data_IF_656987528685
#
_entry.id   IF_656987528685
#
_cell.length_a   1.000
_cell.length_b   1.000
_cell.length_c   1.000
_cell.angle_alpha   90.00
_cell.angle_beta   90.00
_cell.angle_gamma   90.00
#
_symmetry.space_group_name_H-M   'P 1'
#
loop_
_entity.id
_entity.type
_entity.pdbx_description
1 polymer ?
#
# COMPACT_ATOMS: atom_id res chain seq x y z
N UNK A 1 -2.09 -3.26 -43.39
CA UNK A 1 -2.97 -1.96 -42.08
C UNK A 1 -3.48 -3.46 -40.87
N UNK A 2 -2.67 -4.11 -40.70
CA UNK A 2 -2.88 -5.03 -39.97
C UNK A 2 -1.33 -5.47 -38.69
N UNK A 3 -0.73 -3.90 -38.54
CA UNK A 3 0.61 -4.81 -37.29
C UNK A 3 0.32 -3.41 -36.05
N UNK A 4 -1.11 -2.65 -35.92
CA UNK A 4 -1.07 -2.27 -34.88
C UNK A 4 -2.25 -2.40 -33.69
N UNK A 5 -2.43 -3.58 -33.43
CA UNK A 5 -3.05 -3.58 -32.03
C UNK A 5 -2.50 -4.67 -31.01
N UNK A 6 -1.40 -5.28 -31.22
CA UNK A 6 -0.85 -6.19 -30.82
C UNK A 6 0.37 -5.58 -29.32
N UNK A 7 0.43 -4.25 -29.33
CA UNK A 7 1.44 -3.54 -28.80
C UNK A 7 0.80 -2.90 -27.67
N UNK A 8 -0.49 -2.49 -27.86
CA UNK A 8 -1.28 -1.94 -26.57
C UNK A 8 -1.68 -3.38 -25.44
N UNK A 9 -1.97 -4.09 -25.75
CA UNK A 9 -2.39 -5.45 -24.74
C UNK A 9 -0.97 -5.97 -23.95
N UNK A 10 0.13 -5.72 -24.51
CA UNK A 10 1.25 -6.01 -23.80
C UNK A 10 1.48 -5.55 -22.49
N UNK A 11 1.37 -4.08 -23.31
CA UNK A 11 1.86 -3.56 -22.09
C UNK A 11 1.00 -2.97 -21.02
N UNK A 12 -0.57 -2.96 -21.05
CA UNK A 12 -1.18 -3.38 -19.84
C UNK A 12 -1.25 -4.28 -19.29
N UNK A 13 -0.86 -5.58 -19.53
CA UNK A 13 -0.03 -6.77 -18.78
C UNK A 13 0.60 -6.90 -18.03
N UNK A 14 2.00 -6.16 -18.49
CA UNK A 14 3.03 -5.91 -17.63
C UNK A 14 2.93 -4.83 -16.57
N UNK A 15 2.37 -4.35 -16.84
CA UNK A 15 2.10 -3.31 -15.94
C UNK A 15 1.09 -3.57 -14.15
N UNK A 16 -0.03 -4.45 -14.64
CA UNK A 16 -0.31 -5.33 -13.62
C UNK A 16 0.18 -5.84 -12.57
N UNK A 17 1.21 -7.02 -13.17
CA UNK A 17 2.10 -8.05 -12.87
C UNK A 17 2.83 -6.97 -11.89
N UNK A 18 3.54 -6.31 -12.27
CA UNK A 18 4.66 -5.53 -11.50
C UNK A 18 3.37 -4.49 -10.18
N UNK A 19 2.79 -4.14 -10.44
CA UNK A 19 1.85 -3.52 -8.86
C UNK A 19 1.30 -4.90 -8.31
N UNK A 20 1.14 -6.16 -8.50
CA UNK A 20 0.69 -6.80 -7.61
C UNK A 20 2.12 -7.46 -6.83
N UNK A 21 2.93 -7.35 -7.48
CA UNK A 21 4.34 -8.20 -7.03
C UNK A 21 5.01 -6.56 -5.48
N UNK A 22 4.49 -5.44 -6.36
CA UNK A 22 5.28 -4.26 -5.53
C UNK A 22 4.26 -4.32 -4.28
N UNK A 23 2.96 -4.16 -4.29
CA UNK A 23 1.85 -4.51 -3.05
C UNK A 23 2.19 -5.86 -2.11
N UNK A 24 2.50 -6.78 -2.74
CA UNK A 24 2.60 -7.61 -1.37
C UNK A 24 4.17 -7.90 -0.47
N UNK A 25 5.02 -7.06 -1.85
CA UNK A 25 6.31 -6.91 -0.85
C UNK A 25 6.68 -5.90 -0.25
N UNK A 26 5.70 -4.92 -0.19
CA UNK A 26 5.08 -3.52 0.75
C UNK A 26 4.58 -4.36 1.90
N UNK A 27 3.66 -5.13 1.65
CA UNK A 27 2.82 -5.88 2.99
C UNK A 27 4.09 -6.75 3.50
N UNK A 28 4.91 -7.33 3.13
CA UNK A 28 6.41 -7.97 3.43
C UNK A 28 7.14 -7.29 4.28
N UNK A 29 7.22 -6.13 3.63
CA UNK A 29 8.79 -5.07 3.91
C UNK A 29 8.16 -3.88 5.57
N UNK A 30 6.43 -3.57 5.44
CA UNK A 30 6.02 -3.61 6.79
C UNK A 30 6.09 -4.71 8.01
N UNK A 31 5.82 -5.76 7.70
CA UNK A 31 5.78 -7.12 8.68
C UNK A 31 7.35 -7.19 9.05
N UNK A 32 8.17 -7.01 7.92
CA UNK A 32 9.80 -6.93 8.66
C UNK A 32 10.11 -5.71 9.36
N UNK A 33 9.15 -5.00 9.57
CA UNK A 33 9.71 -3.14 10.01
C UNK A 33 9.00 -3.57 11.39
N UNK A 34 7.71 -4.62 11.47
CA UNK A 34 6.75 -4.55 13.06
C UNK A 34 7.32 -6.01 13.70
N UNK A 35 8.18 -6.73 13.01
CA UNK A 35 8.81 -8.26 13.71
C UNK A 35 10.24 -7.71 14.27
N UNK A 36 10.96 -7.08 13.45
CA UNK A 36 12.21 -7.04 13.73
C UNK A 36 12.52 -5.12 13.81
N UNK A 37 12.18 -4.02 14.77
CA UNK A 37 12.29 -3.03 14.54
C UNK A 37 13.33 -2.15 14.78
N UNK A 38 14.06 -3.19 15.22
CA UNK A 38 15.87 -3.16 15.51
C UNK A 38 16.77 -3.01 14.11
N UNK A 39 16.50 -4.32 13.89
CA UNK A 39 17.14 -4.35 12.16
C UNK A 39 16.55 -3.73 11.43
N UNK A 40 15.21 -2.88 11.46
CA UNK A 40 15.14 -2.65 10.67
C UNK A 40 15.04 -0.66 10.50
N UNK A 41 15.70 -0.54 12.15
CA UNK A 41 16.64 0.83 12.33
C UNK A 41 17.86 1.13 11.59
N UNK A 42 18.64 -0.07 11.59
CA UNK A 42 19.83 -0.12 10.42
C UNK A 42 19.21 -0.19 8.91
N UNK A 43 18.08 -1.14 8.37
CA UNK A 43 17.79 -0.56 6.98
C UNK A 43 17.34 0.83 6.76
N UNK A 44 16.80 1.18 7.43
CA UNK A 44 15.93 2.62 7.50
C UNK A 44 17.08 3.45 7.53
N UNK A 45 18.19 3.68 8.53
CA UNK A 45 19.84 4.04 8.28
C UNK A 45 20.56 4.47 7.22
N UNK A 46 20.75 2.64 6.70
CA UNK A 46 21.50 3.18 5.61
C UNK A 46 20.61 3.30 4.21
N UNK A 47 19.62 3.36 4.05
CA UNK A 47 18.92 4.18 3.05
C UNK A 47 18.81 5.19 2.92
N UNK A 48 18.84 6.14 4.57
CA UNK A 48 18.74 7.79 4.29
C UNK A 48 19.72 8.28 4.58
N UNK A 49 21.32 8.11 3.84
CA UNK A 49 22.50 8.42 3.94
C UNK A 49 21.73 9.77 2.94
N UNK A 50 22.82 10.68 3.22
CA UNK A 50 22.72 11.91 2.28
C UNK A 50 21.08 12.32 2.05
N UNK A 51 20.21 12.36 3.66
CA UNK A 51 18.36 12.07 3.20
C UNK A 51 18.58 14.29 3.41
N UNK A 52 17.87 14.49 2.40
CA UNK A 52 17.14 15.70 2.32
C UNK A 52 15.92 16.11 2.24
N UNK A 53 15.07 16.22 3.00
CA UNK A 53 13.39 15.80 3.44
C UNK A 53 13.21 17.36 3.74
N UNK A 54 11.81 17.77 4.39
CA UNK A 54 11.31 19.14 4.37
C UNK A 54 11.90 19.46 6.01
N UNK A 55 11.89 18.74 7.11
CA UNK A 55 12.08 18.68 8.33
C UNK A 55 14.09 18.42 8.42
N UNK A 56 14.43 18.32 7.17
CA UNK A 56 16.05 17.91 7.41
C UNK A 56 16.46 16.41 8.02
N UNK A 57 17.91 16.46 8.48
CA UNK A 57 18.31 14.95 8.87
C UNK A 57 17.89 14.14 10.18
N UNK A 58 17.39 15.61 11.07
CA UNK A 58 16.41 15.61 12.54
C UNK A 58 15.69 14.31 12.14
N UNK A 59 14.42 14.52 11.39
CA UNK A 59 13.23 13.41 11.35
C UNK A 59 13.72 11.79 11.06
N UNK A 60 15.06 11.95 10.30
CA UNK A 60 15.30 10.87 10.21
C UNK A 60 16.19 9.82 11.44
N UNK A 61 16.71 10.99 12.09
CA UNK A 61 17.15 10.18 13.38
C UNK A 61 15.67 10.13 14.59
N UNK A 62 14.90 10.92 14.34
CA UNK A 62 13.82 10.67 15.09
C UNK A 62 13.40 9.68 14.79
N UNK A 63 13.35 8.96 13.99
CA UNK A 63 12.50 7.47 13.02
C UNK A 63 13.27 6.43 13.37
N UNK A 64 14.85 6.49 13.62
CA UNK A 64 16.21 5.62 13.98
C UNK A 64 15.38 5.09 15.35
N UNK A 65 15.76 6.57 16.67
CA UNK A 65 15.30 6.25 17.90
C UNK A 65 13.71 5.59 18.10
N UNK A 66 13.03 6.28 17.03
CA UNK A 66 11.89 5.09 17.38
C UNK A 66 12.05 3.88 17.63
N UNK A 67 12.22 3.39 16.02
CA UNK A 67 12.69 1.92 15.69
C UNK A 67 13.34 1.12 16.98
N UNK A 68 14.19 1.42 17.47
CA UNK A 68 15.34 0.72 18.21
C UNK A 68 14.34 0.66 19.46
N UNK A 69 13.33 1.92 20.00
CA UNK A 69 13.12 1.30 20.77
C UNK A 69 11.35 0.78 20.48
N UNK A 70 11.00 0.28 19.31
CA UNK A 70 10.10 -0.06 19.33
C UNK A 70 10.14 -1.64 20.00
N UNK A 71 8.94 -2.16 20.25
CA UNK A 71 9.01 -3.32 20.43
C UNK A 71 8.66 -4.34 19.54
N UNK A 72 8.74 -5.43 19.27
CA UNK A 72 8.53 -6.67 17.96
C UNK A 72 6.96 -6.67 18.28
N UNK A 73 6.03 -5.88 17.06
CA UNK A 73 4.64 -7.06 16.89
C UNK A 73 4.26 -7.52 16.08
N UNK A 74 3.28 -8.79 16.13
CA UNK A 74 2.74 -9.19 15.33
C UNK A 74 2.51 -8.96 14.01
N UNK A 75 3.16 -9.83 12.78
CA UNK A 75 2.69 -9.42 11.62
C UNK A 75 1.65 -9.17 11.34
N UNK A 76 1.33 -8.00 10.39
CA UNK A 76 -0.09 -8.23 10.13
C UNK A 76 -0.31 -9.51 8.85
N UNK A 77 -1.48 -9.87 9.33
CA UNK A 77 -2.34 -10.95 7.92
C UNK A 77 -2.88 -10.63 6.79
N UNK A 78 -2.50 -10.92 5.66
CA UNK A 78 -3.08 -10.44 4.37
C UNK A 78 -4.59 -10.20 3.97
N UNK A 79 -5.33 -9.26 3.77
CA UNK A 79 -6.90 -9.68 3.32
C UNK A 79 -7.16 -9.40 1.82
N UNK A 80 -7.62 -9.96 1.38
CA UNK A 80 -8.14 -9.50 -0.09
C UNK A 80 -9.18 -8.43 -0.28
N UNK A 81 -10.04 -8.41 0.42
CA UNK A 81 -11.21 -7.37 0.68
C UNK A 81 -10.59 -6.30 0.95
N UNK A 82 -9.75 -5.82 1.91
CA UNK A 82 -9.06 -4.62 1.85
C UNK A 82 -8.17 -4.23 1.14
N UNK A 83 -7.33 -5.64 0.29
CA UNK A 83 -6.63 -5.01 -1.09
C UNK A 83 -7.00 -4.59 -1.72
N UNK A 84 -8.90 -5.42 -1.97
CA UNK A 84 -9.72 -4.41 -3.53
C UNK A 84 -10.15 -3.59 -2.42
N UNK A 85 -10.20 -2.99 -1.21
CA UNK A 85 -10.45 -1.21 -1.27
C UNK A 85 -9.33 -0.34 -1.49
N UNK A 86 -7.89 -1.04 -1.33
CA UNK A 86 -7.07 -0.30 -1.33
C UNK A 86 -6.85 0.21 -2.83
N UNK A 87 -7.02 -1.26 -3.89
CA UNK A 87 -6.91 -1.17 -5.63
C UNK A 87 -7.78 -0.19 -5.90
N UNK A 88 -9.38 -0.17 -5.28
CA UNK A 88 -10.48 0.92 -6.07
C UNK A 88 -10.04 2.27 -5.31
N UNK A 89 -9.12 2.48 -4.79
CA UNK A 89 -8.48 4.38 -4.29
C UNK A 89 -7.67 4.73 -5.66
N UNK A 90 -6.79 3.12 -5.63
CA UNK A 90 -5.66 3.75 -6.66
C UNK A 90 -6.04 3.61 -8.19
N UNK A 91 -7.27 2.82 -8.47
CA UNK A 91 -8.14 3.11 -10.13
C UNK A 91 -8.84 4.43 -9.82
N UNK A 92 -8.92 5.12 -9.09
CA UNK A 92 -9.92 6.27 -8.65
C UNK A 92 -8.90 7.40 -8.77
N UNK A 93 -7.95 7.43 -8.04
CA UNK A 93 -7.54 8.77 -8.01
C UNK A 93 -5.76 8.50 -9.02
N UNK A 94 -5.47 7.66 -9.06
CA UNK A 94 -3.96 7.46 -10.27
C UNK A 94 -3.98 8.00 -11.15
N UNK A 95 -5.38 7.75 -12.26
CA UNK A 95 -5.12 8.49 -13.81
C UNK A 95 -5.64 9.99 -13.74
N UNK A 96 -6.18 10.83 -12.42
CA UNK A 96 -6.29 12.18 -12.39
C UNK A 96 -5.64 12.49 -11.71
N UNK A 97 -4.34 12.04 -11.16
CA UNK A 97 -3.36 12.71 -10.26
C UNK A 97 -3.53 13.28 -9.17
N UNK A 98 -4.84 13.06 -8.32
CA UNK A 98 -5.54 13.91 -7.58
C UNK A 98 -4.09 12.88 -6.17
N UNK A 99 -4.79 13.43 -5.06
CA UNK A 99 -3.89 12.99 -3.61
C UNK A 99 -4.95 13.26 -2.65
N UNK A 100 -4.57 12.43 -1.28
CA UNK A 100 -5.88 12.51 -0.26
C UNK A 100 -6.41 11.32 -0.15
N UNK A 101 -6.81 10.87 1.22
CA UNK A 101 -7.65 9.69 1.76
C UNK A 101 -9.29 9.40 0.89
N UNK A 102 -9.17 10.66 0.53
CA UNK A 102 -10.90 10.36 0.23
C UNK A 102 -10.78 10.53 -1.31
N UNK A 103 -11.76 9.63 -2.07
CA UNK A 103 -11.92 9.48 -3.06
C UNK A 103 -12.76 10.29 -3.70
N UNK A 104 -12.85 10.18 -5.60
CA UNK A 104 -13.55 10.83 -6.46
C UNK A 104 -14.61 11.19 -5.89
N UNK A 105 -15.72 10.03 -5.68
CA UNK A 105 -17.17 10.12 -5.14
C UNK A 105 -17.16 10.31 -3.70
N UNK A 106 -16.13 10.70 -3.10
CA UNK A 106 -16.54 11.28 -1.62
C UNK A 106 -16.00 10.20 -0.28
N UNK A 107 -15.97 9.15 -1.06
CA UNK A 107 -15.66 7.75 -0.28
C UNK A 107 -14.64 8.01 0.52
N UNK A 108 -14.53 8.00 1.77
CA UNK A 108 -13.54 6.89 2.42
C UNK A 108 -12.69 5.84 2.74
N UNK A 109 -11.39 5.59 3.18
CA UNK A 109 -11.13 4.06 3.07
C UNK A 109 -12.07 3.27 3.44
N UNK A 110 -12.83 3.64 4.45
CA UNK A 110 -13.50 2.47 5.63
C UNK A 110 -15.13 1.59 4.63
N UNK A 111 -14.93 3.00 3.86
CA UNK A 111 -16.03 2.87 2.57
C UNK A 111 -16.22 2.07 1.60
N UNK A 112 -14.82 2.08 1.28
CA UNK A 112 -13.92 1.41 0.18
C UNK A 112 -14.15 -0.15 0.38
N UNK A 113 -13.71 -0.61 1.90
CA UNK A 113 -13.13 -1.39 2.23
C UNK A 113 -14.39 -2.04 2.54
N UNK A 114 -15.27 -1.58 3.15
CA UNK A 114 -16.71 -1.94 3.06
C UNK A 114 -17.35 -2.61 2.05
N UNK A 115 -17.25 -2.30 1.04
CA UNK A 115 -17.66 -3.17 -0.23
C UNK A 115 -17.55 -4.44 -0.59
N UNK A 116 -15.94 -5.00 0.08
CA UNK A 116 -15.70 -6.48 0.03
C UNK A 116 -15.77 -7.17 1.18
N UNK A 117 -16.32 -6.69 2.64
CA UNK A 117 -16.40 -6.96 3.65
C UNK A 117 -16.54 -6.45 4.79
N UNK A 118 -16.25 -6.91 6.15
CA UNK A 118 -17.06 -6.20 7.40
C UNK A 118 -15.72 -6.10 8.06
N UNK A 119 -14.53 -4.41 8.41
CA UNK A 119 -13.89 -4.52 8.86
C UNK A 119 -14.19 -4.30 10.07
N UNK A 120 -13.46 -4.79 11.29
CA UNK A 120 -13.82 -4.85 13.06
C UNK A 120 -12.38 -3.72 13.29
N UNK A 121 -12.82 -3.28 14.85
CA UNK A 121 -11.87 -2.48 15.26
C UNK A 121 -12.11 -1.12 14.64
N UNK A 122 -10.19 -0.77 14.50
CA UNK A 122 -9.90 0.64 13.98
C UNK A 122 -9.88 0.43 12.56
N UNK A 123 -9.90 1.41 11.88
CA UNK A 123 -9.55 1.07 10.40
C UNK A 123 -8.14 2.53 9.97
N UNK A 124 -7.53 2.29 9.10
CA UNK A 124 -6.71 3.57 8.79
C UNK A 124 -5.95 3.03 7.27
N UNK A 125 -5.33 3.95 6.97
CA UNK A 125 -4.95 4.24 5.53
C UNK A 125 -3.48 4.90 5.79
N UNK A 126 -2.50 4.50 4.12
CA UNK A 126 -1.50 5.03 4.48
C UNK A 126 -1.50 5.41 2.93
N UNK A 127 -0.88 6.26 2.33
CA UNK A 127 -0.28 6.51 1.19
C UNK A 127 1.00 7.00 0.73
N UNK A 128 1.46 6.14 -0.46
CA UNK A 128 2.81 6.55 -0.86
C UNK A 128 2.86 7.11 -2.32
N UNK A 129 3.24 8.30 -2.59
CA UNK A 129 3.68 8.70 -3.99
C UNK A 129 4.71 8.30 -4.37
N UNK A 130 5.04 8.08 -5.82
CA UNK A 130 6.47 8.02 -6.79
C UNK A 130 7.15 7.05 -6.45
N UNK A 131 7.56 6.36 -5.63
CA UNK A 131 8.60 5.13 -4.80
C UNK A 131 7.77 4.24 -5.93
N UNK A 132 8.87 3.45 -6.29
CA UNK A 132 8.69 2.17 -7.41
C UNK A 132 9.32 0.47 -6.72
N UNK A 133 9.55 0.91 -5.32
CA UNK A 133 10.54 -0.62 -4.36
C UNK A 133 9.89 0.18 -3.32
N UNK A 134 9.37 -1.24 -2.77
CA UNK A 134 8.53 -1.89 -1.57
C UNK A 134 9.49 -1.12 -0.05
N UNK A 135 10.73 -1.06 -0.49
CA UNK A 135 11.48 -0.89 0.99
C UNK A 135 11.72 0.94 0.93
N UNK A 136 11.74 1.16 -0.16
CA UNK A 136 11.44 3.12 -0.41
C UNK A 136 10.26 3.43 0.23
N UNK A 137 9.09 2.87 -0.33
CA UNK A 137 7.99 3.00 0.29
C UNK A 137 7.58 3.28 1.82
N UNK A 138 8.21 1.98 2.39
CA UNK A 138 8.26 1.46 3.66
C UNK A 138 8.84 2.58 4.51
N UNK A 139 10.13 2.70 4.29
CA UNK A 139 11.07 3.84 4.94
C UNK A 139 10.64 5.52 4.51
N UNK A 140 9.88 5.61 3.57
CA UNK A 140 9.32 6.95 3.79
C UNK A 140 8.20 7.02 4.75
N UNK A 141 7.04 6.28 4.89
CA UNK A 141 6.07 6.04 5.51
C UNK A 141 6.69 6.10 6.85
N UNK A 142 7.81 5.59 7.20
CA UNK A 142 8.15 5.18 8.61
C UNK A 142 8.82 6.61 9.04
N UNK A 143 9.62 7.72 8.21
CA UNK A 143 10.14 8.76 8.33
C UNK A 143 9.33 9.60 8.47
N UNK A 144 8.04 9.62 7.73
CA UNK A 144 6.64 10.36 7.77
C UNK A 144 7.14 11.60 7.79
N UNK A 145 8.02 12.33 6.85
CA UNK A 145 8.55 13.81 6.86
C UNK A 145 7.74 14.51 6.52
N UNK A 146 8.13 15.59 6.90
CA UNK A 146 6.44 16.78 6.93
C UNK A 146 4.93 16.49 7.02
N UNK A 147 4.41 15.11 8.50
CA UNK A 147 3.75 15.23 8.43
C UNK A 147 3.21 15.15 9.86
N UNK A 148 2.69 16.02 10.31
CA UNK A 148 2.56 16.56 11.90
C UNK A 148 1.79 15.32 12.26
N UNK A 149 2.55 13.95 13.80
CA UNK A 149 2.19 13.63 14.49
C UNK A 149 2.32 11.94 13.44
N UNK A 150 3.44 11.91 13.25
CA UNK A 150 3.89 10.74 12.27
C UNK A 150 2.40 9.49 11.98
N UNK A 151 1.42 9.99 11.10
CA UNK A 151 0.22 9.41 10.87
C UNK A 151 0.55 7.90 10.00
N UNK A 152 1.10 7.82 9.84
CA UNK A 152 1.56 6.84 8.68
C UNK A 152 2.46 5.72 9.49
N UNK A 153 3.24 6.13 9.93
CA UNK A 153 4.35 5.66 11.07
C UNK A 153 3.35 4.67 12.03
N UNK A 154 2.44 5.86 12.53
CA UNK A 154 1.48 5.37 14.10
C UNK A 154 0.85 3.90 13.42
N UNK A 155 0.31 3.77 12.13
CA UNK A 155 -0.68 3.30 11.80
C UNK A 155 0.48 1.47 11.12
N UNK A 156 1.56 1.65 10.62
CA UNK A 156 2.05 0.70 10.38
C UNK A 156 2.61 -0.09 11.93
N UNK A 157 2.75 0.63 13.17
CA UNK A 157 3.04 0.38 14.07
C UNK A 157 2.33 0.19 15.31
N UNK A 158 0.54 0.20 14.90
CA UNK A 158 -0.17 0.22 15.74
C UNK A 158 -0.67 -1.12 16.75
N UNK A 159 -0.83 -1.72 17.84
CA UNK A 159 -1.17 -2.65 18.11
C UNK A 159 -2.73 -2.87 17.76
N UNK A 160 -3.35 -2.19 16.98
CA UNK A 160 -4.71 -2.38 16.81
C UNK A 160 -5.13 -3.35 15.42
N UNK A 161 -4.22 -2.97 14.97
CA UNK A 161 -4.66 -3.49 13.45
C UNK A 161 -4.23 -4.94 13.71
N UNK A 162 -4.25 -5.79 12.94
CA UNK A 162 -4.62 -7.53 12.47
C UNK A 162 -4.03 -7.78 11.02
N UNK A 163 -4.83 -6.83 10.28
CA UNK A 163 -5.14 -7.19 9.13
C UNK A 163 -4.70 -5.65 7.87
N UNK A 164 -4.22 -6.01 7.01
CA UNK A 164 -3.84 -5.28 6.13
C UNK A 164 -3.81 -6.03 4.57
N UNK A 165 -4.10 -4.81 3.81
CA UNK A 165 -4.26 -4.65 2.37
C UNK A 165 -3.96 -3.87 1.41
N UNK A 166 -2.44 -4.18 0.44
CA UNK A 166 -1.94 -3.03 -0.48
C UNK A 166 -2.12 -3.08 -1.84
N UNK A 167 -1.78 -1.59 -2.44
CA UNK A 167 -2.35 -1.94 -4.06
C UNK A 167 -1.36 -0.79 -4.46
N UNK A 168 -0.73 -1.25 -5.79
CA UNK A 168 0.02 -0.47 -5.96
C UNK A 168 -0.42 0.10 -7.62
N UNK A 169 -0.17 1.17 -8.12
CA UNK A 169 -0.58 1.18 -9.32
C UNK A 169 0.45 2.57 -10.05
N UNK A 170 -0.67 3.07 -11.28
CA UNK A 170 -0.23 4.48 -11.98
C UNK A 170 -0.54 5.77 -11.01
N UNK A 171 0.28 6.99 -11.08
CA UNK A 171 -0.40 8.25 -10.66
C UNK A 171 0.03 8.90 -11.60
N UNK A 172 -0.85 9.75 -11.92
CA UNK A 172 -0.09 10.91 -13.52
C UNK A 172 0.51 11.49 -12.98
N UNK A 173 0.83 11.94 -11.65
CA UNK A 173 1.60 13.22 -11.27
C UNK A 173 2.95 12.93 -10.64
N UNK A 174 2.95 11.66 -10.06
CA UNK A 174 4.32 11.28 -9.50
C UNK A 174 4.76 10.08 -9.94
N UNK A 175 3.76 9.77 -11.26
CA UNK A 175 4.43 8.17 -11.87
C UNK A 175 3.73 6.75 -11.28
N UNK A 176 3.68 6.96 -9.80
CA UNK A 176 3.23 5.95 -9.08
C UNK A 176 2.62 6.16 -8.00
N UNK A 177 1.55 5.03 -7.27
CA UNK A 177 1.10 5.35 -6.30
C UNK A 177 1.02 3.90 -5.24
N UNK A 178 0.92 4.16 -4.31
CA UNK A 178 1.19 2.38 -2.96
C UNK A 178 -0.20 2.87 -2.06
N UNK A 179 -1.56 2.33 -2.10
CA UNK A 179 -2.28 2.65 -1.01
C UNK A 179 -2.02 1.42 0.08
N UNK A 180 -2.15 1.61 1.02
CA UNK A 180 -1.65 0.25 2.03
C UNK A 180 -3.22 0.81 3.07
N UNK A 181 -4.30 -0.52 2.89
CA UNK A 181 -5.25 -0.35 3.93
C UNK A 181 -5.22 -0.86 5.35
N UNK A 182 -5.33 -1.08 6.45
CA UNK A 182 -5.47 -1.70 7.59
C UNK A 182 -6.77 -1.64 8.94
N UNK A 183 -6.78 -2.62 9.20
CA UNK A 183 -7.88 -2.79 9.71
C UNK A 183 -7.25 -3.96 11.33
N UNK A 184 -8.56 -3.83 12.71
CA UNK A 184 -7.90 -4.30 13.86
C UNK A 184 -8.52 -6.43 13.17
N UNK A 185 -9.27 -6.28 12.80
CA UNK A 185 -10.19 -7.38 11.27
C UNK A 185 -10.46 -7.18 10.41
N UNK A 186 -10.97 -8.08 9.47
CA UNK A 186 -11.73 -8.08 8.08
C UNK A 186 -12.60 -9.38 8.47
N UNK A 187 -13.63 -9.66 8.08
CA UNK A 187 -14.49 -10.69 7.52
C UNK A 187 -14.88 -10.71 6.02
N UNK A 188 -14.11 -11.09 5.55
CA UNK A 188 -14.31 -11.01 3.69
C UNK A 188 -15.88 -11.21 3.17
N UNK A 189 -16.88 -10.59 2.37
CA UNK A 189 -17.59 -10.79 1.55
C UNK A 189 -17.59 -12.15 0.85
N UNK A 190 -18.66 -13.13 1.55
CA UNK A 190 -18.53 -14.23 0.78
C UNK A 190 -19.28 -14.19 -0.85
N UNK A 191 -19.28 -13.09 -1.28
CA UNK A 191 -19.47 -13.37 -2.33
C UNK A 191 -18.58 -13.20 -3.57
N UNK A 192 -18.66 -14.70 -3.89
CA UNK A 192 -17.14 -14.49 -5.17
C UNK A 192 -17.87 -13.58 -6.01
N UNK A 193 -16.74 -13.20 -6.14
CA UNK A 193 -16.60 -12.44 -7.63
C UNK A 193 -16.43 -13.37 -8.84
N UNK A 194 -17.64 -14.86 -9.57
CA UNK A 194 -17.23 -15.55 -10.64
C UNK A 194 -16.35 -15.23 -11.74
N UNK A 195 -15.34 -15.69 -10.79
CA UNK A 195 -14.26 -16.03 -12.12
C UNK A 195 -14.57 -16.04 -13.30
N UNK A 196 -14.17 -15.12 -14.62
CA UNK A 196 -14.88 -15.22 -15.77
C UNK A 196 -13.64 -16.39 -16.31
N UNK A 197 -13.33 -17.38 -16.41
CA UNK A 197 -12.70 -18.39 -16.85
C UNK A 197 -13.71 -19.28 -17.07
N UNK A 198 -14.79 -19.60 -18.08
CA UNK A 198 -14.95 -20.44 -18.69
C UNK A 198 -15.67 -19.75 -20.63
N UNK A 199 -14.17 -19.30 -21.70
CA UNK A 199 -15.17 -20.18 -22.89
C UNK A 199 -15.33 -21.53 -23.33
N UNK A 200 -16.48 -21.39 -23.67
CA UNK A 200 -16.51 -22.97 -23.95
C UNK A 200 -15.84 -23.11 -25.36
N UNK A 201 -15.38 -24.48 -25.26
CA UNK A 201 -14.73 -25.33 -26.57
C UNK A 201 -15.42 -25.22 -27.26
N UNK A 202 -15.36 -24.42 -28.80
CA UNK A 202 -16.42 -24.36 -30.03
C UNK A 202 -16.08 -26.14 -30.02
N UNK A 203 -17.19 -26.79 -29.89
CA UNK A 203 -17.12 -27.90 -31.05
C UNK A 203 -17.21 -27.51 -33.01
N UNK A 204 -16.85 -27.96 -33.61
CA UNK A 204 -16.65 -28.00 -34.99
C UNK A 204 -16.68 -26.95 -35.89
#
# INVERSE_FOLDING_TARGET
>A
MRLLVNILTLSFLATSAWAGDLADDVLAEINLARTAPQQYAQILASRTVGYRGVEGPGVVKEAIRFLEKQRPLPPLATSEGIRNGALAHVLDMGPSGRRGHKGSNGSQPWDRMARFGKWIGGAGENIDYGQRDARGTVVRLIVDDGVRGRGHRKNIFSRTFRVAGAAAGYHATYGGMCVINFAGGFVESTTRVASRTALPAGSL
#
